data_IF_881439012686
#
_entry.id   IF_881439012686
#
_cell.length_a   1.000
_cell.length_b   1.000
_cell.length_c   1.000
_cell.angle_alpha   90.00
_cell.angle_beta   90.00
_cell.angle_gamma   90.00
#
_symmetry.space_group_name_H-M   'P 1'
#
loop_
_entity.id
_entity.type
_entity.pdbx_description
1 polymer ?
#
# COMPACT_ATOMS: atom_id res chain seq x y z
N UNK A 1 -2.76 -44.40 70.91
CA UNK A 1 -1.98 -43.76 70.09
C UNK A 1 -2.36 -43.02 69.24
N UNK A 2 -2.13 -41.71 69.00
CA UNK A 2 -2.29 -40.73 67.77
C UNK A 2 -1.37 -40.47 66.95
N UNK A 3 -1.34 -40.47 65.90
CA UNK A 3 -0.23 -40.48 64.91
C UNK A 3 -0.72 -39.37 64.51
N UNK A 4 0.06 -38.41 64.73
CA UNK A 4 -0.17 -36.44 64.30
C UNK A 4 0.50 -37.12 62.76
N UNK A 5 -0.22 -36.56 61.36
CA UNK A 5 0.39 -36.37 60.03
C UNK A 5 0.57 -34.44 60.01
N UNK A 6 2.30 -34.32 59.76
CA UNK A 6 2.74 -32.89 59.69
C UNK A 6 2.96 -33.06 58.24
N UNK A 7 1.87 -31.52 57.83
CA UNK A 7 2.07 -31.35 56.09
C UNK A 7 2.43 -30.48 55.86
N UNK A 8 4.21 -30.67 55.36
CA UNK A 8 4.63 -29.92 54.82
C UNK A 8 3.88 -28.97 53.25
N UNK A 9 3.89 -27.70 54.10
CA UNK A 9 3.02 -26.71 52.55
C UNK A 9 4.58 -26.63 51.93
N UNK A 10 4.97 -26.98 51.00
CA UNK A 10 5.94 -26.63 49.60
C UNK A 10 5.33 -25.25 48.96
N UNK A 11 5.75 -24.00 49.55
CA UNK A 11 5.33 -22.56 49.39
C UNK A 11 6.82 -22.80 47.61
N UNK A 12 6.43 -23.01 46.71
CA UNK A 12 6.68 -22.80 44.97
C UNK A 12 7.10 -21.53 44.99
N UNK A 13 7.97 -20.38 45.38
CA UNK A 13 8.04 -19.23 44.96
C UNK A 13 8.53 -19.17 42.99
N UNK A 14 7.18 -19.03 42.38
CA UNK A 14 7.19 -19.11 40.80
C UNK A 14 7.62 -17.67 40.97
N UNK A 15 9.23 -17.47 40.72
CA UNK A 15 9.56 -16.42 40.44
C UNK A 15 9.58 -16.25 39.05
N UNK A 16 8.94 -15.59 38.61
CA UNK A 16 8.35 -14.84 36.79
C UNK A 16 9.98 -14.20 36.80
N UNK A 17 10.94 -14.66 36.11
CA UNK A 17 11.62 -14.22 35.47
C UNK A 17 10.94 -13.31 34.48
N UNK A 18 10.52 -11.80 34.71
CA UNK A 18 10.25 -10.86 33.41
C UNK A 18 11.31 -10.58 32.49
N UNK A 19 11.54 -11.53 31.70
CA UNK A 19 12.78 -11.38 30.54
C UNK A 19 12.26 -9.78 30.06
N UNK A 20 12.95 -8.99 29.82
CA UNK A 20 12.62 -7.60 29.35
C UNK A 20 12.32 -7.63 27.94
N UNK A 21 11.27 -6.87 27.06
CA UNK A 21 11.05 -7.04 26.05
C UNK A 21 12.05 -6.81 25.19
N UNK A 22 12.47 -7.48 24.14
CA UNK A 22 13.61 -7.52 22.53
C UNK A 22 13.87 -5.88 22.33
N UNK A 23 14.58 -5.38 22.14
CA UNK A 23 14.56 -4.15 21.40
C UNK A 23 14.21 -4.14 20.59
N UNK A 24 13.20 -3.18 19.77
CA UNK A 24 12.75 -3.00 18.28
C UNK A 24 13.28 -3.09 17.45
N UNK A 25 13.71 -3.72 16.54
CA UNK A 25 14.99 -3.72 15.11
C UNK A 25 14.35 -3.04 14.05
N UNK A 26 12.99 -2.22 14.39
CA UNK A 26 12.19 -1.73 12.96
C UNK A 26 12.71 -0.03 13.07
N UNK A 27 13.19 0.51 11.65
CA UNK A 27 13.52 1.71 11.26
C UNK A 27 12.72 2.44 10.39
N UNK A 28 11.61 2.85 10.90
CA UNK A 28 10.95 3.16 9.82
C UNK A 28 10.47 4.30 10.50
N UNK A 29 10.18 5.39 9.43
CA UNK A 29 9.05 6.26 9.57
C UNK A 29 7.45 6.01 9.25
N UNK A 30 6.67 6.43 9.94
CA UNK A 30 5.41 5.56 10.19
C UNK A 30 3.72 6.77 9.59
N UNK A 31 4.75 8.04 9.85
CA UNK A 31 3.80 9.01 9.66
C UNK A 31 4.88 10.43 9.64
N UNK A 32 4.58 11.46 8.37
CA UNK A 32 5.02 12.64 8.36
C UNK A 32 3.96 13.84 8.05
N UNK A 33 4.07 14.90 8.80
CA UNK A 33 3.82 16.09 8.58
C UNK A 33 4.95 17.37 8.07
N UNK A 34 4.60 18.40 7.13
CA UNK A 34 5.42 18.89 6.47
C UNK A 34 5.01 20.39 8.19
N UNK A 35 6.02 20.94 8.42
CA UNK A 35 5.63 22.40 8.85
C UNK A 35 6.23 23.40 8.10
N UNK A 36 5.30 24.44 8.40
CA UNK A 36 6.07 25.73 7.94
C UNK A 36 7.02 26.57 9.21
N UNK A 37 8.14 27.27 8.91
CA UNK A 37 8.92 28.19 9.56
C UNK A 37 8.37 28.18 11.01
N UNK A 38 7.42 28.42 11.56
CA UNK A 38 6.98 28.74 12.59
C UNK A 38 6.20 27.75 13.68
N UNK A 39 6.83 26.14 12.95
CA UNK A 39 5.88 25.05 13.74
C UNK A 39 4.63 24.65 12.83
N UNK A 40 3.92 25.54 12.60
CA UNK A 40 2.91 25.25 11.78
C UNK A 40 2.48 23.98 11.10
N UNK A 41 1.24 23.54 10.79
CA UNK A 41 1.33 22.75 9.60
C UNK A 41 1.18 23.67 8.67
N UNK A 42 2.13 23.17 7.42
CA UNK A 42 2.12 24.04 6.46
C UNK A 42 0.64 23.53 5.51
N UNK A 43 0.28 24.53 4.73
CA UNK A 43 -0.97 24.74 4.20
C UNK A 43 -1.14 24.78 2.98
N UNK A 44 -0.07 24.76 1.72
CA UNK A 44 0.35 24.82 0.61
C UNK A 44 0.71 23.36 0.17
N UNK A 45 0.18 22.11 1.37
CA UNK A 45 0.65 20.99 0.58
C UNK A 45 -0.66 20.28 0.11
N UNK A 46 -0.28 19.68 -0.56
CA UNK A 46 -1.99 18.88 -0.94
C UNK A 46 -1.99 17.48 -0.90
N UNK A 47 -3.19 16.84 -0.67
CA UNK A 47 -3.49 15.67 -0.41
C UNK A 47 -2.55 15.15 1.18
N UNK A 48 -2.30 14.05 0.72
CA UNK A 48 -1.49 13.01 1.48
C UNK A 48 0.05 12.81 0.99
N UNK A 49 0.33 13.29 2.34
CA UNK A 49 2.13 12.66 2.23
C UNK A 49 2.11 10.69 2.02
N UNK A 50 3.01 10.33 1.00
CA UNK A 50 3.00 9.08 0.98
C UNK A 50 4.42 8.77 1.41
N UNK A 51 4.84 7.53 2.15
CA UNK A 51 5.75 7.00 2.81
C UNK A 51 6.14 5.49 1.91
N UNK A 52 6.96 5.64 1.14
CA UNK A 52 6.84 4.12 0.05
C UNK A 52 8.97 3.74 0.04
N UNK A 53 8.93 3.12 0.37
CA UNK A 53 10.12 2.05 0.20
C UNK A 53 11.57 3.34 0.60
N UNK A 54 11.79 4.16 1.52
CA UNK A 54 12.59 4.89 2.06
C UNK A 54 12.61 6.28 1.29
N UNK A 55 11.04 6.76 0.73
CA UNK A 55 10.60 7.81 0.43
C UNK A 55 9.55 8.00 0.89
N UNK A 56 10.18 9.66 1.66
CA UNK A 56 8.36 10.56 2.31
C UNK A 56 8.45 11.61 0.62
N UNK A 57 6.89 11.53 0.25
CA UNK A 57 7.19 12.30 -0.55
C UNK A 57 5.80 13.02 -0.44
N UNK A 58 5.45 14.61 -0.88
CA UNK A 58 4.34 15.40 -0.63
C UNK A 58 4.75 15.89 -1.57
N UNK A 59 2.83 16.45 -2.45
CA UNK A 59 2.76 17.52 -3.33
C UNK A 59 2.67 18.64 -2.43
N UNK A 60 3.18 20.04 -3.51
CA UNK A 60 2.36 21.08 -2.41
C UNK A 60 2.28 21.82 -4.28
N UNK A 61 1.72 23.28 -4.13
CA UNK A 61 1.24 24.33 -4.39
C UNK A 61 2.75 25.06 -5.07
N UNK A 62 2.69 25.30 -5.99
CA UNK A 62 4.27 26.34 -6.85
C UNK A 62 4.62 27.57 -5.71
N UNK A 63 3.29 27.60 -4.90
CA UNK A 63 3.78 29.04 -4.33
C UNK A 63 4.02 28.76 -2.96
N UNK A 64 4.29 27.73 -2.31
CA UNK A 64 5.43 27.31 -1.46
C UNK A 64 6.80 27.86 -1.61
N UNK A 65 7.10 27.91 -0.14
CA UNK A 65 8.65 28.14 0.03
C UNK A 65 8.82 27.20 0.73
N UNK A 66 9.93 26.67 -0.23
CA UNK A 66 10.26 25.01 0.29
C UNK A 66 11.50 25.53 1.29
N UNK A 67 12.41 26.64 1.14
CA UNK A 67 13.51 27.27 1.61
C UNK A 67 13.29 26.92 2.71
N UNK A 68 12.32 27.02 3.35
CA UNK A 68 12.00 27.14 5.22
C UNK A 68 10.51 26.54 5.73
N UNK A 69 11.29 25.44 5.44
CA UNK A 69 10.14 24.23 6.08
C UNK A 69 10.80 22.95 6.76
N UNK A 70 9.62 22.40 8.11
CA UNK A 70 10.28 21.44 9.03
C UNK A 70 9.27 20.22 8.80
N UNK A 71 9.97 19.19 9.79
CA UNK A 71 9.00 17.94 9.11
C UNK A 71 8.40 18.17 11.11
N UNK A 72 7.39 17.20 10.90
CA UNK A 72 6.91 16.14 12.57
C UNK A 72 6.83 14.94 11.50
N UNK A 73 7.55 14.10 12.52
CA UNK A 73 7.69 12.72 11.96
C UNK A 73 7.10 11.61 12.98
N UNK A 74 6.21 10.26 13.03
CA UNK A 74 6.29 9.45 13.76
C UNK A 74 7.16 8.63 13.02
N UNK A 75 8.26 7.95 14.08
CA UNK A 75 8.63 6.86 14.08
C UNK A 75 8.19 5.09 14.91
N UNK A 76 8.93 4.31 14.40
CA UNK A 76 8.40 3.11 14.73
C UNK A 76 9.39 3.76 16.33
N UNK A 77 8.42 2.42 17.35
CA UNK A 77 8.82 2.54 18.69
C UNK A 77 9.93 2.21 18.94
N UNK A 78 10.70 3.28 20.04
CA UNK A 78 11.95 3.59 20.40
C UNK A 78 13.19 3.97 19.18
N UNK A 79 12.75 4.16 18.26
CA UNK A 79 13.52 4.39 17.19
C UNK A 79 14.10 5.85 16.71
N UNK A 80 14.99 6.84 15.97
CA UNK A 80 15.65 7.51 16.26
C UNK A 80 16.20 8.17 14.91
N UNK A 81 16.56 9.07 14.75
CA UNK A 81 16.29 10.20 13.15
C UNK A 81 16.97 11.03 13.40
N UNK A 82 17.79 10.93 12.32
CA UNK A 82 19.37 12.21 12.12
C UNK A 82 19.02 12.59 10.76
N UNK A 83 19.37 13.78 10.22
CA UNK A 83 19.33 14.79 11.46
C UNK A 83 17.80 15.34 12.12
N UNK A 84 17.77 15.92 13.02
CA UNK A 84 16.39 16.30 13.55
C UNK A 84 15.41 16.98 12.82
N UNK A 85 14.61 16.41 12.43
CA UNK A 85 13.27 16.47 11.00
C UNK A 85 12.78 18.11 12.02
N UNK A 86 12.74 18.36 12.97
CA UNK A 86 11.97 20.22 13.56
C UNK A 86 12.80 20.82 13.14
N UNK A 87 13.88 21.08 13.17
CA UNK A 87 14.89 21.97 12.18
C UNK A 87 14.65 22.40 10.63
N UNK A 88 14.20 23.49 11.28
CA UNK A 88 14.18 24.29 9.48
C UNK A 88 14.89 24.40 8.12
N UNK A 89 14.81 23.62 7.44
CA UNK A 89 15.62 22.97 5.85
C UNK A 89 14.90 23.74 5.14
N UNK A 90 15.98 23.59 3.95
CA UNK A 90 15.75 23.61 2.62
C UNK A 90 15.57 22.65 1.70
N UNK A 91 13.86 22.27 1.07
CA UNK A 91 13.77 21.36 0.87
C UNK A 91 13.52 21.23 -0.98
N UNK A 92 13.82 22.46 -1.31
CA UNK A 92 13.90 22.78 -2.72
C UNK A 92 14.69 21.60 -3.47
N UNK A 93 15.04 20.60 -2.59
CA UNK A 93 15.97 19.46 -2.93
C UNK A 93 16.07 18.09 -2.16
N UNK A 94 15.64 17.24 -2.56
CA UNK A 94 15.85 16.36 -1.37
C UNK A 94 16.55 16.23 0.02
N UNK A 95 15.85 16.03 0.71
CA UNK A 95 16.30 15.93 1.73
C UNK A 95 16.88 14.60 2.64
N UNK A 96 17.71 14.07 3.02
CA UNK A 96 17.91 12.88 3.58
C UNK A 96 18.16 12.58 5.31
N UNK A 97 17.54 11.44 5.72
CA UNK A 97 17.44 11.39 6.89
C UNK A 97 17.90 10.04 7.52
N UNK A 98 18.67 9.56 8.28
CA UNK A 98 18.90 8.26 8.72
C UNK A 98 17.52 7.99 9.81
N UNK A 99 16.95 6.84 9.89
CA UNK A 99 16.27 6.25 11.10
C UNK A 99 17.41 5.04 11.63
N UNK A 100 17.70 4.92 12.76
CA UNK A 100 17.81 4.15 13.83
C UNK A 100 16.63 3.54 14.01
N UNK A 101 17.31 2.52 14.41
CA UNK A 101 16.09 1.32 15.38
C UNK A 101 16.48 1.55 16.68
N UNK A 102 15.38 1.09 17.92
CA UNK A 102 15.94 0.88 19.44
C UNK A 102 17.27 0.17 19.50
N UNK A 103 17.32 -0.93 18.65
CA UNK A 103 18.60 -1.80 19.10
C UNK A 103 19.63 -1.30 18.25
N UNK A 104 19.26 -0.16 17.84
CA UNK A 104 20.96 0.72 16.99
C UNK A 104 21.74 -0.69 16.19
N UNK A 105 20.78 -1.51 15.91
CA UNK A 105 21.23 -2.50 14.79
C UNK A 105 20.95 -1.96 12.75
N UNK A 106 19.72 -1.44 13.06
CA UNK A 106 19.02 -1.26 11.35
C UNK A 106 19.62 0.22 11.41
N UNK A 107 19.63 0.67 9.96
CA UNK A 107 19.83 2.27 10.02
C UNK A 107 19.38 2.14 8.51
N UNK A 108 18.44 3.00 8.34
CA UNK A 108 17.22 3.09 6.90
C UNK A 108 17.48 5.01 6.80
N UNK A 109 18.19 4.83 5.49
CA UNK A 109 18.09 6.62 4.84
C UNK A 109 16.75 6.69 3.85
N UNK A 110 16.18 7.76 4.55
CA UNK A 110 14.78 8.16 3.69
C UNK A 110 15.41 9.45 3.31
N UNK A 111 14.59 9.49 1.78
CA UNK A 111 14.36 10.71 0.75
C UNK A 111 13.06 11.43 1.46
N UNK A 112 13.61 12.87 1.87
CA UNK A 112 12.32 13.51 1.99
C UNK A 112 11.99 14.36 0.69
N UNK A 113 10.99 14.13 -0.12
CA UNK A 113 11.01 15.31 -1.46
C UNK A 113 9.71 16.18 -1.14
N UNK A 114 9.50 17.24 -0.96
CA UNK A 114 8.16 17.99 -1.43
C UNK A 114 8.33 18.17 -3.22
N UNK A 115 7.52 17.92 -4.16
CA UNK A 115 7.22 18.06 -5.48
C UNK A 115 6.34 19.38 -5.55
N UNK A 116 6.39 20.04 -6.15
CA UNK A 116 5.36 21.32 -7.22
C UNK A 116 4.68 21.13 -8.26
N UNK A 117 5.22 19.71 -8.85
CA UNK A 117 5.13 18.98 -10.28
C UNK A 117 3.68 18.10 -10.07
N UNK A 118 2.93 18.26 -10.92
CA UNK A 118 1.75 17.23 -11.33
C UNK A 118 1.94 16.26 -11.40
N UNK A 119 1.21 15.19 -11.14
CA UNK A 119 1.66 13.61 -11.37
C UNK A 119 1.62 13.59 -13.05
N UNK A 120 2.23 13.00 -13.38
CA UNK A 120 2.41 12.38 -15.21
C UNK A 120 1.09 12.01 -15.75
N UNK A 121 0.50 12.12 -16.98
CA UNK A 121 -0.66 11.80 -17.25
C UNK A 121 0.03 9.89 -18.64
N UNK A 122 1.01 10.42 -18.36
CA UNK A 122 1.61 8.43 -19.36
C UNK A 122 2.62 8.05 -18.23
N UNK A 123 2.19 6.91 -17.74
CA UNK A 123 3.21 5.69 -17.35
C UNK A 123 3.78 4.51 -17.97
N UNK A 124 4.90 4.66 -18.46
CA UNK A 124 5.19 3.29 -19.47
C UNK A 124 5.97 2.16 -18.37
N UNK A 125 6.08 2.53 -16.86
CA UNK A 125 6.07 0.71 -16.12
C UNK A 125 7.88 0.39 -16.38
N UNK A 126 8.75 1.33 -17.47
CA UNK A 126 9.96 0.79 -17.56
C UNK A 126 10.99 1.18 -16.22
N UNK A 127 10.87 1.70 -15.08
CA UNK A 127 11.63 2.16 -14.14
C UNK A 127 11.16 0.81 -12.62
N UNK A 128 11.63 0.08 -12.05
CA UNK A 128 11.90 -0.35 -11.06
C UNK A 128 13.21 -0.91 -10.61
N UNK A 129 13.45 -0.98 -9.39
CA UNK A 129 14.45 -1.60 -8.33
C UNK A 129 13.74 -2.70 -7.10
N UNK A 130 15.15 -3.31 -6.90
CA UNK A 130 14.79 -4.19 -6.04
C UNK A 130 13.81 -3.33 -4.34
N UNK A 131 13.89 -3.65 -3.85
CA UNK A 131 13.21 -3.01 -2.23
C UNK A 131 15.05 -2.93 -0.99
N UNK A 132 14.88 -2.96 -0.56
CA UNK A 132 16.41 -2.62 0.68
C UNK A 132 17.18 -4.23 0.61
N UNK A 133 15.95 -4.98 1.12
CA UNK A 133 16.21 -6.24 1.66
C UNK A 133 16.66 -7.41 0.19
N UNK A 134 16.52 -6.73 -0.94
CA UNK A 134 16.71 -6.94 -2.26
C UNK A 134 15.95 -8.51 -2.88
N UNK A 135 14.49 -8.61 -2.00
CA UNK A 135 13.09 -9.53 -2.19
C UNK A 135 12.27 -9.39 -3.36
N UNK A 136 12.08 -8.52 -3.61
CA UNK A 136 10.64 -7.68 -4.35
C UNK A 136 11.00 -7.17 -5.62
N UNK A 137 10.30 -6.28 -6.32
CA UNK A 137 10.65 -5.27 -6.91
C UNK A 137 9.46 -3.99 -6.73
N UNK A 138 10.57 -2.81 -6.39
CA UNK A 138 9.40 -1.26 -6.47
C UNK A 138 9.47 -0.70 -7.08
N UNK A 139 8.18 -0.63 -7.49
CA UNK A 139 8.37 0.76 -8.82
C UNK A 139 8.19 2.02 -9.02
N UNK A 140 8.86 3.10 -9.59
CA UNK A 140 8.81 4.49 -9.24
C UNK A 140 8.96 5.53 -10.93
N UNK A 141 8.56 6.81 -10.89
CA UNK A 141 8.64 7.32 -11.90
C UNK A 141 9.85 8.59 -11.98
N UNK A 142 10.48 9.05 -13.07
CA UNK A 142 11.63 9.40 -13.03
C UNK A 142 10.54 10.74 -13.66
N UNK A 143 11.25 12.06 -12.64
CA UNK A 143 10.51 12.93 -12.62
C UNK A 143 11.79 13.76 -13.98
N UNK A 144 11.22 14.81 -14.58
CA UNK A 144 12.00 15.40 -15.87
C UNK A 144 11.60 16.64 -15.35
N UNK A 145 12.87 17.16 -14.84
CA UNK A 145 13.40 18.61 -13.90
C UNK A 145 14.95 18.80 -14.43
N UNK A 146 15.15 19.89 -13.48
CA UNK A 146 16.53 20.21 -13.46
C UNK A 146 17.71 19.13 -12.14
N UNK A 147 16.84 18.28 -11.74
CA UNK A 147 17.34 16.95 -11.33
C UNK A 147 16.54 16.56 -11.45
N UNK A 148 16.92 15.20 -12.15
CA UNK A 148 16.54 13.49 -12.03
C UNK A 148 16.22 12.79 -10.22
N UNK A 149 15.06 13.21 -9.99
CA UNK A 149 14.65 11.81 -8.94
C UNK A 149 13.57 10.80 -8.72
N UNK A 150 13.61 9.62 -8.17
CA UNK A 150 12.99 8.71 -8.49
C UNK A 150 11.35 9.21 -7.21
N UNK A 151 10.65 9.22 -8.13
CA UNK A 151 9.40 9.04 -7.44
C UNK A 151 8.25 7.64 -7.26
N UNK A 152 8.32 7.00 -5.82
CA UNK A 152 7.56 5.80 -5.54
C UNK A 152 6.59 6.34 -5.08
N UNK A 153 6.41 6.60 -6.34
CA UNK A 153 3.83 6.99 -6.25
C UNK A 153 3.19 5.13 -6.39
N UNK A 154 3.89 4.72 -7.11
CA UNK A 154 3.34 3.18 -7.51
C UNK A 154 3.76 2.52 -6.18
N UNK A 155 2.53 1.29 -5.25
CA UNK A 155 2.45 0.86 -4.06
C UNK A 155 1.73 -0.81 -5.07
N UNK A 156 2.28 -2.08 -4.13
CA UNK A 156 1.59 -3.46 -4.64
C UNK A 156 1.91 -3.83 -3.18
N UNK A 157 0.99 -4.86 -3.20
CA UNK A 157 0.96 -5.96 -1.97
C UNK A 157 2.16 -6.71 -1.90
N UNK A 158 3.64 -6.73 -3.07
CA UNK A 158 4.73 -7.21 -2.40
C UNK A 158 5.50 -7.14 -1.16
N UNK A 159 4.86 -5.92 -0.23
CA UNK A 159 5.46 -5.79 0.74
C UNK A 159 5.00 -7.34 1.82
N UNK A 160 3.42 -6.84 2.03
CA UNK A 160 2.37 -7.95 2.84
C UNK A 160 3.04 -8.88 2.44
N UNK A 161 3.08 -9.83 0.66
CA UNK A 161 3.44 -11.33 0.17
C UNK A 161 4.87 -11.08 1.37
N UNK A 162 5.71 -9.91 1.09
CA UNK A 162 7.42 -11.13 1.82
C UNK A 162 7.08 -11.45 3.22
N UNK A 163 5.83 -10.92 3.68
CA UNK A 163 5.68 -11.65 5.44
C UNK A 163 5.56 -13.20 5.25
N UNK A 164 5.10 -13.81 4.42
CA UNK A 164 4.53 -15.21 3.86
C UNK A 164 6.09 -16.15 3.83
N UNK A 165 6.81 -15.22 3.14
CA UNK A 165 8.29 -16.23 3.13
C UNK A 165 8.17 -17.00 1.69
N UNK A 166 7.47 -17.11 1.15
CA UNK A 166 7.23 -18.29 -0.01
C UNK A 166 7.83 -17.78 -1.33
N UNK A 167 8.09 -16.39 -1.25
CA UNK A 167 8.91 -15.62 -2.56
C UNK A 167 10.67 -15.78 -1.80
N UNK A 168 10.86 -16.64 -2.76
CA UNK A 168 12.55 -16.98 -2.87
C UNK A 168 13.40 -15.90 -3.46
N UNK A 169 12.83 -15.44 -4.54
CA UNK A 169 13.30 -14.46 -5.57
C UNK A 169 12.11 -13.82 -5.66
N UNK A 170 13.00 -12.27 -6.69
CA UNK A 170 11.88 -11.40 -6.83
C UNK A 170 10.68 -11.43 -8.08
N UNK A 171 11.11 -12.46 -8.92
CA UNK A 171 10.63 -12.55 -9.84
C UNK A 171 9.01 -13.37 -9.73
N UNK A 172 9.11 -14.53 -8.09
CA UNK A 172 8.44 -15.22 -7.50
C UNK A 172 7.00 -14.42 -6.99
N UNK A 173 7.39 -13.03 -6.80
CA UNK A 173 6.13 -12.13 -6.23
C UNK A 173 5.06 -11.99 -6.99
N UNK A 174 4.07 -11.19 -6.35
CA UNK A 174 2.78 -11.03 -7.03
C UNK A 174 2.39 -10.22 -8.19
N UNK A 175 3.53 -8.79 -8.00
CA UNK A 175 3.48 -8.06 -8.46
C UNK A 175 4.94 -7.77 -9.27
N UNK A 176 5.15 -7.71 -10.79
CA UNK A 176 6.87 -8.22 -11.30
C UNK A 176 6.69 -7.57 -12.26
N UNK A 177 7.57 -6.68 -13.19
CA UNK A 177 8.17 -6.31 -14.65
C UNK A 177 8.52 -7.55 -15.33
N UNK A 178 8.24 -7.34 -16.75
CA UNK A 178 8.20 -8.27 -17.89
C UNK A 178 8.76 -7.19 -18.83
N UNK A 179 9.66 -8.30 -19.33
CA UNK A 179 10.24 -7.56 -20.80
C UNK A 179 9.50 -7.54 -22.00
N UNK A 180 8.50 -8.18 -21.98
CA UNK A 180 8.02 -8.36 -23.32
C UNK A 180 6.25 -7.99 -23.06
N UNK A 181 6.28 -6.06 -23.25
CA UNK A 181 5.41 -5.28 -23.05
C UNK A 181 5.35 -4.78 -24.83
N UNK A 182 4.46 -3.57 -24.91
CA UNK A 182 4.05 -3.12 -25.92
C UNK A 182 5.60 -2.68 -27.02
N UNK A 183 5.77 -2.84 -28.27
CA UNK A 183 6.92 -2.34 -28.85
C UNK A 183 8.38 -2.35 -28.53
N UNK A 184 8.23 -3.25 -27.79
CA UNK A 184 9.44 -3.88 -27.21
C UNK A 184 9.57 -3.42 -25.57
N UNK A 185 8.69 -2.79 -25.04
CA UNK A 185 8.64 -2.06 -23.93
C UNK A 185 8.77 -2.74 -22.62
N UNK A 186 8.62 -2.58 -21.53
CA UNK A 186 8.30 -3.16 -20.20
C UNK A 186 6.95 -3.19 -20.11
N UNK A 187 6.45 -4.25 -19.18
CA UNK A 187 4.87 -4.07 -18.55
C UNK A 187 5.05 -4.71 -17.13
N UNK A 188 3.69 -4.55 -16.35
CA UNK A 188 3.62 -5.03 -15.29
C UNK A 188 2.89 -6.24 -15.41
N UNK A 189 3.34 -7.26 -14.49
CA UNK A 189 2.55 -8.21 -14.83
C UNK A 189 1.88 -9.08 -13.02
N UNK A 190 0.42 -8.72 -13.13
CA UNK A 190 -0.02 -9.20 -11.55
C UNK A 190 -0.41 -10.79 -11.85
N UNK A 191 -0.06 -11.35 -10.44
CA UNK A 191 -0.38 -12.46 -10.80
C UNK A 191 -1.20 -13.24 -9.21
N UNK A 192 -2.35 -13.38 -9.32
CA UNK A 192 -2.25 -14.12 -8.03
C UNK A 192 -1.17 -15.38 -7.61
N UNK A 193 -0.77 -15.65 -6.41
CA UNK A 193 0.09 -16.27 -5.61
C UNK A 193 -0.54 -16.92 -4.85
N UNK A 194 -0.47 -18.10 -4.66
CA UNK A 194 -0.78 -18.39 -3.30
C UNK A 194 0.82 -18.53 -1.75
N UNK A 195 -0.30 -18.10 -0.57
CA UNK A 195 0.66 -17.40 0.32
C UNK A 195 0.78 -18.24 1.08
N UNK A 196 0.74 -19.89 1.26
CA UNK A 196 1.66 -20.83 1.32
C UNK A 196 0.86 -20.77 2.96
N UNK A 197 1.13 -21.65 3.74
CA UNK A 197 0.96 -22.00 5.56
C UNK A 197 0.64 -21.14 6.08
N UNK A 198 1.96 -20.04 5.92
CA UNK A 198 1.55 -19.17 6.64
C UNK A 198 -0.41 -18.26 6.18
N UNK A 199 -0.50 -17.95 5.46
CA UNK A 199 -1.70 -17.35 4.28
C UNK A 199 -2.66 -18.49 4.96
N UNK A 200 -2.77 -19.35 4.93
CA UNK A 200 -3.62 -20.33 5.65
C UNK A 200 -4.27 -20.10 6.74
N UNK A 201 -2.76 -19.99 7.62
CA UNK A 201 -3.40 -19.60 9.08
C UNK A 201 -4.01 -18.53 9.69
N UNK A 202 -3.35 -17.75 8.65
CA UNK A 202 -4.40 -15.92 8.78
C UNK A 202 -5.65 -15.82 8.20
N UNK A 203 -5.98 -16.99 7.40
CA UNK A 203 -6.99 -16.92 6.63
C UNK A 203 -6.95 -16.19 5.72
N UNK A 204 -5.83 -15.79 4.33
CA UNK A 204 -5.36 -15.56 3.27
C UNK A 204 -4.52 -16.57 2.72
N UNK A 205 -5.25 -17.24 2.03
CA UNK A 205 -5.00 -18.36 1.17
C UNK A 205 -3.75 -17.90 0.03
N UNK A 206 -4.35 -16.38 -0.68
CA UNK A 206 -4.04 -16.36 -1.99
C UNK A 206 -3.55 -14.67 -1.48
N UNK A 207 -2.93 -14.15 -2.34
CA UNK A 207 -2.43 -12.72 -2.56
C UNK A 207 -2.52 -12.48 -4.12
N UNK A 208 -3.02 -11.74 -4.40
CA UNK A 208 -3.72 -10.97 -5.92
C UNK A 208 -2.71 -9.81 -5.89
N UNK A 209 -1.86 -10.07 -7.07
CA UNK A 209 -1.18 -9.53 -7.71
C UNK A 209 -1.71 -7.45 -7.76
N UNK A 210 -1.16 -6.86 -7.61
CA UNK A 210 -1.77 -5.55 -7.47
C UNK A 210 -0.98 -4.55 -7.69
N UNK A 211 -0.90 -3.29 -8.66
CA UNK A 211 -0.16 -2.15 -8.54
C UNK A 211 -1.00 -0.99 -8.71
N UNK A 212 -1.01 -0.26 -7.79
CA UNK A 212 -1.68 1.13 -7.47
C UNK A 212 -0.72 2.39 -7.38
N UNK A 213 -1.51 3.74 -7.58
CA UNK A 213 -1.26 4.57 -6.88
C UNK A 213 -1.76 5.29 -5.64
N UNK A 214 -0.27 5.21 -4.47
CA UNK A 214 -0.51 5.80 -3.20
C UNK A 214 0.23 4.60 -2.47
N UNK A 215 0.12 4.50 -1.24
CA UNK A 215 0.79 3.61 -0.75
C UNK A 215 -0.01 2.11 -0.03
N UNK A 216 1.49 1.58 0.46
CA UNK A 216 1.38 0.06 0.93
C UNK A 216 1.24 0.45 2.82
N UNK A 217 0.37 0.20 3.53
CA UNK A 217 1.09 -0.17 5.23
C UNK A 217 0.94 -2.02 5.40
N UNK A 218 2.21 -2.27 5.75
CA UNK A 218 2.71 -3.29 5.98
C UNK A 218 1.72 -4.25 7.07
N UNK A 219 1.73 -2.74 8.18
CA UNK A 219 1.17 -3.45 9.61
C UNK A 219 -0.14 -3.45 9.25
N UNK A 220 -1.28 -3.03 8.45
CA UNK A 220 -2.19 -3.57 8.28
C UNK A 220 -2.42 -5.04 7.55
N UNK A 221 -1.36 -5.56 6.94
CA UNK A 221 -1.47 -6.18 5.81
C UNK A 221 -1.90 -7.51 6.19
N UNK A 222 -1.97 -7.99 7.72
CA UNK A 222 -2.65 -9.24 8.40
C UNK A 222 -3.32 -9.05 8.79
N UNK A 223 -3.43 -7.99 9.62
CA UNK A 223 -4.83 -8.14 10.83
C UNK A 223 -6.19 -7.27 9.82
N UNK A 224 -5.84 -6.21 9.17
CA UNK A 224 -6.67 -5.81 8.33
C UNK A 224 -6.62 -5.29 6.84
N UNK A 225 -6.18 -6.25 5.84
CA UNK A 225 -5.24 -5.97 4.92
C UNK A 225 -6.48 -4.81 3.63
N UNK A 226 -7.94 -5.15 3.94
CA UNK A 226 -8.05 -3.91 3.34
C UNK A 226 -7.51 -2.61 3.59
N UNK A 227 -7.63 -2.48 4.97
CA UNK A 227 -6.96 -1.07 4.90
C UNK A 227 -5.42 -0.97 4.93
N UNK A 228 -5.08 -1.91 4.17
CA UNK A 228 -3.30 -2.10 4.02
C UNK A 228 -3.12 -1.28 2.68
N UNK A 229 -3.76 -1.09 2.26
CA UNK A 229 -3.79 -0.38 0.50
C UNK A 229 -4.62 1.72 0.69
N UNK A 230 -3.86 2.13 0.51
CA UNK A 230 -4.35 3.56 0.78
C UNK A 230 -3.71 3.73 -0.88
N UNK A 231 -5.25 4.52 -1.11
CA UNK A 231 -5.96 5.09 -2.72
C UNK A 231 -5.71 6.12 -2.95
N UNK A 232 -4.43 6.69 -3.54
CA UNK A 232 -4.43 8.11 -4.74
C UNK A 232 -3.92 8.54 -3.96
N UNK A 233 -3.21 9.82 -4.76
CA UNK A 233 -2.09 10.90 -4.76
C UNK A 233 -3.14 12.18 -5.42
N UNK A 234 -2.79 13.50 -5.07
CA UNK A 234 -3.12 14.65 -5.08
C UNK A 234 -3.38 14.76 -6.99
N UNK A 235 -4.02 15.22 -7.54
CA UNK A 235 -4.08 15.10 -8.91
C UNK A 235 -5.41 16.73 -9.25
N UNK A 236 -4.42 17.44 -10.12
CA UNK A 236 -5.13 18.48 -9.91
C UNK A 236 -5.77 18.78 -11.18
N UNK A 237 -5.71 17.68 -12.14
CA UNK A 237 -6.49 18.02 -13.38
C UNK A 237 -7.79 17.52 -13.43
N UNK A 238 -8.37 17.48 -14.47
CA UNK A 238 -9.65 16.70 -14.69
C UNK A 238 -9.78 15.88 -16.37
N UNK A 239 -9.19 14.31 -15.63
CA UNK A 239 -9.28 13.67 -16.95
C UNK A 239 -10.50 13.05 -17.51
N UNK A 240 -10.04 13.01 -19.07
CA UNK A 240 -11.85 12.63 -19.80
C UNK A 240 -11.84 11.05 -19.90
N UNK A 241 -10.39 10.45 -20.38
CA UNK A 241 -10.13 9.10 -20.38
C UNK A 241 -8.85 8.27 -19.99
N UNK A 242 -9.28 7.16 -19.31
CA UNK A 242 -8.29 5.93 -18.98
C UNK A 242 -8.29 5.54 -20.57
N UNK A 243 -6.86 5.10 -20.99
CA UNK A 243 -6.14 4.61 -21.90
C UNK A 243 -4.84 4.05 -21.33
N UNK A 244 -5.07 2.48 -22.48
CA UNK A 244 -3.74 1.79 -22.35
C UNK A 244 -3.52 0.45 -23.09
N UNK A 245 -2.90 -0.89 -22.21
CA UNK A 245 -2.52 -1.65 -22.88
C UNK A 245 -3.05 -3.04 -22.06
N UNK A 246 -3.70 -4.01 -22.19
CA UNK A 246 -3.40 -4.82 -21.58
C UNK A 246 -3.35 -6.08 -22.08
N UNK A 247 -2.95 -7.26 -21.34
CA UNK A 247 -3.45 -8.83 -21.69
C UNK A 247 -3.97 -9.70 -20.30
N UNK A 248 -4.85 -10.26 -20.36
CA UNK A 248 -5.36 -10.70 -19.24
C UNK A 248 -5.60 -12.35 -19.55
N UNK A 249 -5.27 -13.18 -18.65
CA UNK A 249 -5.61 -14.48 -19.02
C UNK A 249 -6.35 -15.08 -17.54
N UNK A 250 -7.66 -15.03 -17.27
CA UNK A 250 -8.20 -15.87 -16.37
C UNK A 250 -7.96 -17.13 -15.45
N UNK A 251 -7.58 -17.17 -14.44
CA UNK A 251 -7.32 -18.38 -13.48
C UNK A 251 -8.12 -19.55 -13.80
N UNK A 252 -7.63 -20.83 -13.86
CA UNK A 252 -7.69 -22.17 -14.28
C UNK A 252 -8.59 -23.22 -13.33
N UNK A 253 -7.83 -22.62 -11.68
CA UNK A 253 -8.54 -22.81 -11.00
C UNK A 253 -9.85 -22.78 -10.69
N UNK A 254 -10.82 -23.40 -9.58
CA UNK A 254 -12.11 -23.25 -9.47
C UNK A 254 -12.10 -22.06 -8.21
N UNK A 255 -13.15 -21.24 -8.45
CA UNK A 255 -12.82 -20.27 -7.82
C UNK A 255 -13.64 -20.51 -6.71
N UNK A 256 -12.64 -20.07 -5.74
CA UNK A 256 -12.78 -20.73 -4.08
C UNK A 256 -12.95 -19.04 -3.03
N UNK A 257 -14.15 -19.19 -2.33
CA UNK A 257 -14.64 -17.91 -1.22
C UNK A 257 -14.28 -18.81 0.01
N UNK A 258 -14.21 -18.18 1.60
CA UNK A 258 -14.50 -18.26 2.49
C UNK A 258 -15.85 -17.82 2.68
N UNK A 259 -16.63 -18.77 3.67
CA UNK A 259 -17.70 -18.79 4.22
C UNK A 259 -17.66 -18.33 5.42
N UNK A 260 -19.36 -17.53 6.03
CA UNK A 260 -18.67 -16.81 7.28
C UNK A 260 -18.61 -17.95 8.42
N UNK A 261 -18.21 -19.07 8.39
CA UNK A 261 -17.62 -19.82 9.44
C UNK A 261 -16.05 -19.89 9.02
N UNK A 262 -15.63 -19.44 8.04
CA UNK A 262 -13.97 -19.19 7.51
C UNK A 262 -13.72 -20.56 7.01
N UNK A 263 -14.82 -21.73 6.56
CA UNK A 263 -14.34 -22.94 5.58
C UNK A 263 -14.36 -22.03 4.18
N UNK A 264 -13.61 -23.09 3.76
CA UNK A 264 -13.26 -23.30 2.13
C UNK A 264 -14.14 -23.52 1.34
N UNK A 265 -14.91 -22.99 0.12
CA UNK A 265 -16.04 -23.43 -0.53
C UNK A 265 -15.96 -22.58 -2.18
N UNK A 266 -16.01 -24.04 -2.41
CA UNK A 266 -16.15 -23.48 -4.01
C UNK A 266 -17.58 -23.08 -5.05
N UNK A 267 -17.29 -21.77 -5.60
CA UNK A 267 -18.99 -21.01 -6.32
C UNK A 267 -18.57 -21.22 -7.32
N UNK A 268 -19.25 -22.10 -8.14
CA UNK A 268 -19.67 -22.99 -9.18
C UNK A 268 -19.92 -21.79 -10.24
N UNK A 269 -19.49 -21.39 -11.41
CA UNK A 269 -19.71 -20.99 -12.11
C UNK A 269 -19.34 -19.52 -12.16
N UNK A 270 -18.40 -19.49 -11.08
CA UNK A 270 -17.76 -17.68 -11.18
C UNK A 270 -16.25 -18.17 -11.72
N UNK A 271 -15.52 -17.20 -12.28
CA UNK A 271 -14.34 -17.33 -12.82
C UNK A 271 -13.70 -16.18 -12.25
N UNK A 272 -12.46 -16.35 -12.67
CA UNK A 272 -11.83 -15.19 -11.76
C UNK A 272 -11.47 -13.92 -13.57
N UNK A 273 -11.12 -12.76 -11.79
CA UNK A 273 -11.95 -11.66 -12.80
C UNK A 273 -10.41 -10.39 -12.66
N UNK A 274 -10.18 -10.05 -13.87
CA UNK A 274 -8.75 -9.19 -13.81
C UNK A 274 -9.72 -7.67 -13.53
N UNK A 275 -9.21 -6.57 -12.69
CA UNK A 275 -9.50 -5.16 -12.50
C UNK A 275 -8.24 -3.88 -13.02
N UNK A 276 -9.30 -2.75 -13.79
CA UNK A 276 -8.58 -2.16 -14.41
C UNK A 276 -9.46 -1.10 -13.83
N UNK A 277 -9.00 0.12 -13.07
CA UNK A 277 -9.74 1.34 -12.94
C UNK A 277 -8.84 2.42 -12.33
N UNK A 278 -9.34 3.49 -12.79
CA UNK A 278 -9.00 4.91 -12.15
C UNK A 278 -10.22 5.30 -11.61
N UNK A 279 -10.20 6.11 -10.19
CA UNK A 279 -10.88 6.90 -9.50
C UNK A 279 -10.50 8.11 -9.05
N UNK A 280 -11.33 9.31 -9.31
CA UNK A 280 -10.64 10.39 -8.67
C UNK A 280 -11.82 10.84 -7.77
N UNK A 281 -10.94 11.09 -6.03
CA UNK A 281 -12.14 11.98 -5.20
C UNK A 281 -11.59 12.80 -5.00
N UNK A 282 -13.09 13.31 -3.62
CA UNK A 282 -12.20 14.54 -2.94
C UNK A 282 -11.41 14.13 -1.65
N UNK A 283 -10.33 14.53 -1.49
CA UNK A 283 -9.74 14.24 -0.20
C UNK A 283 -9.89 14.55 1.46
N UNK A 284 -10.96 16.39 0.93
CA UNK A 284 -10.50 17.23 1.79
C UNK A 284 -11.88 16.84 3.19
N UNK A 285 -13.14 15.93 2.96
CA UNK A 285 -13.59 15.48 3.73
C UNK A 285 -13.54 13.89 4.48
N UNK A 286 -11.64 13.72 4.07
CA UNK A 286 -11.51 12.43 4.41
C UNK A 286 -10.64 12.60 6.10
N UNK A 287 -10.30 13.90 6.13
CA UNK A 287 -9.45 14.07 7.47
C UNK A 287 -8.13 13.68 7.47
N UNK A 288 -7.99 13.73 5.92
CA UNK A 288 -6.01 13.39 5.89
C UNK A 288 -6.20 11.93 5.49
N UNK A 289 -7.43 11.06 5.52
CA UNK A 289 -7.00 9.43 5.06
C UNK A 289 -7.80 9.31 3.73
N UNK A 290 -6.79 8.52 2.94
CA UNK A 290 -7.32 7.54 2.07
C UNK A 290 -8.03 6.53 1.84
N UNK A 291 -8.51 6.41 0.71
CA UNK A 291 -9.78 5.54 0.24
C UNK A 291 -8.79 4.54 0.69
N UNK A 292 -9.28 3.51 0.80
CA UNK A 292 -8.59 2.05 1.27
C UNK A 292 -9.33 0.78 0.54
N UNK A 293 -9.42 -0.23 0.53
CA UNK A 293 -9.90 -1.67 0.05
C UNK A 293 -10.95 -1.49 1.11
N UNK A 294 -11.56 -1.00 1.16
CA UNK A 294 -13.08 -0.95 1.72
C UNK A 294 -13.75 -0.17 1.22
N UNK A 295 -13.50 1.05 0.87
CA UNK A 295 -14.48 2.13 0.67
C UNK A 295 -13.99 2.42 -1.49
N UNK A 296 -12.49 2.56 -2.05
CA UNK A 296 -12.21 2.96 -2.85
C UNK A 296 -13.23 2.92 -3.92
N UNK A 297 -14.21 1.99 -4.04
CA UNK A 297 -15.41 1.64 -5.49
C UNK A 297 -16.65 2.21 -4.55
N UNK A 298 -16.89 3.00 -3.23
CA UNK A 298 -18.10 3.19 -2.86
C UNK A 298 -17.70 4.65 -2.20
N UNK A 299 -16.84 4.97 -1.77
CA UNK A 299 -17.67 6.08 -1.30
C UNK A 299 -18.13 7.36 -1.69
N UNK A 300 -18.74 7.98 -0.73
CA UNK A 300 -19.19 9.36 -1.50
C UNK A 300 -18.50 10.42 -2.05
N UNK A 301 -17.20 10.56 -1.36
CA UNK A 301 -16.10 11.47 -1.85
C UNK A 301 -15.82 10.96 -3.46
N UNK A 302 -15.85 10.23 -3.88
CA UNK A 302 -16.02 9.72 -5.95
C UNK A 302 -16.27 11.24 -6.24
N UNK A 303 -15.86 11.31 -7.01
CA UNK A 303 -16.19 12.68 -8.34
C UNK A 303 -16.03 11.96 -9.95
N UNK A 304 -15.51 11.32 -9.87
CA UNK A 304 -15.52 10.49 -10.97
C UNK A 304 -14.44 8.95 -11.15
N UNK A 305 -14.68 7.98 -12.05
CA UNK A 305 -14.57 6.87 -12.28
C UNK A 305 -14.42 6.31 -14.08
N UNK A 306 -13.41 5.75 -14.12
CA UNK A 306 -12.79 5.21 -15.35
C UNK A 306 -12.88 3.62 -14.80
N UNK A 307 -13.28 2.72 -15.45
CA UNK A 307 -13.36 1.52 -15.34
C UNK A 307 -13.51 0.75 -16.59
N UNK A 308 -12.20 -0.37 -16.47
CA UNK A 308 -12.25 -1.05 -17.91
C UNK A 308 -12.91 -2.34 -17.92
N UNK A 309 -14.29 -2.90 -18.85
CA UNK A 309 -14.40 -4.20 -18.96
C UNK A 309 -12.99 -4.95 -19.35
N UNK A 310 -12.97 -5.68 -18.07
CA UNK A 310 -11.88 -6.80 -18.29
C UNK A 310 -12.28 -8.12 -18.69
N UNK A 311 -11.64 -8.48 -20.15
CA UNK A 311 -12.14 -9.71 -21.04
C UNK A 311 -10.88 -10.54 -21.08
N UNK A 312 -11.09 -11.43 -21.16
CA UNK A 312 -9.82 -13.04 -21.46
C UNK A 312 -8.90 -12.11 -22.76
N UNK A 313 -7.56 -11.29 -23.02
CA UNK A 313 -7.18 -11.19 -24.04
C UNK A 313 -6.07 -12.21 -24.47
N UNK A 314 -5.34 -12.90 -25.48
CA UNK A 314 -4.53 -13.35 -25.50
C UNK A 314 -2.85 -12.60 -25.66
N UNK A 315 -3.28 -11.50 -26.35
CA UNK A 315 -1.97 -10.54 -26.84
C UNK A 315 -2.71 -9.03 -25.95
N UNK A 316 -1.51 -8.43 -26.03
CA UNK A 316 -2.31 -6.81 -25.55
C UNK A 316 -2.86 -5.94 -26.74
N UNK A 317 -4.13 -6.08 -25.55
CA UNK A 317 -4.97 -5.22 -26.08
C UNK A 317 -5.24 -3.59 -25.99
N UNK A 318 -5.35 -2.69 -26.95
CA UNK A 318 -5.41 -1.35 -26.10
C UNK A 318 -7.16 -1.36 -25.33
N UNK A 319 -7.05 -0.27 -24.88
CA UNK A 319 -8.57 0.09 -24.37
C UNK A 319 -8.29 1.21 -23.97
N UNK A 320 -9.71 2.28 -23.99
CA UNK A 320 -10.13 3.30 -24.13
C UNK A 320 -11.27 3.52 -22.96
N UNK A 321 -11.22 4.27 -22.14
CA UNK A 321 -12.70 4.10 -21.20
C UNK A 321 -12.70 5.73 -20.79
N UNK A 322 -14.13 6.12 -20.65
CA UNK A 322 -14.50 7.84 -20.54
C UNK A 322 -14.29 7.70 -19.16
N UNK A 323 -13.91 8.91 -18.30
CA UNK A 323 -14.40 8.94 -16.83
C UNK A 323 -16.13 9.55 -16.96
N UNK A 324 -16.68 8.97 -16.22
CA UNK A 324 -17.38 9.06 -15.51
C UNK A 324 -17.57 10.13 -14.36
N UNK A 325 -18.62 11.65 -14.41
CA UNK A 325 -18.32 12.24 -13.34
C UNK A 325 -19.67 12.68 -13.24
N UNK A 326 -19.92 12.63 -11.80
CA UNK A 326 -21.13 12.66 -10.68
C UNK A 326 -21.23 11.68 -9.59
N UNK A 327 -22.47 12.00 -8.93
CA UNK A 327 -22.16 11.50 -7.55
C UNK A 327 -23.22 10.34 -7.45
N UNK A 328 -23.51 9.50 -8.27
CA UNK A 328 -23.67 8.37 -9.01
C UNK A 328 -23.17 7.21 -9.72
N UNK A 329 -21.91 6.63 -9.16
CA UNK A 329 -21.65 5.01 -9.77
C UNK A 329 -22.49 4.43 -10.46
N UNK A 330 -22.64 4.42 -11.94
CA UNK A 330 -23.36 3.48 -12.67
C UNK A 330 -23.77 2.06 -11.85
N UNK A 331 -25.09 2.38 -11.39
CA UNK A 331 -25.43 0.70 -10.69
C UNK A 331 -25.53 -0.33 -11.51
N UNK A 332 -24.69 -0.58 -12.55
CA UNK A 332 -24.51 -1.87 -13.70
C UNK A 332 -22.83 -2.31 -13.30
N UNK A 333 -22.41 -2.04 -11.94
CA UNK A 333 -20.90 -2.38 -11.68
C UNK A 333 -21.09 -3.84 -11.45
N UNK A 334 -19.88 -5.06 -11.52
CA UNK A 334 -20.50 -6.47 -11.05
C UNK A 334 -20.76 -6.59 -9.99
N UNK A 335 -22.18 -7.39 -9.98
CA UNK A 335 -23.03 -7.52 -8.50
C UNK A 335 -22.11 -7.99 -7.23
N UNK A 336 -20.85 -8.73 -7.86
CA UNK A 336 -19.68 -9.32 -7.20
C UNK A 336 -19.36 -8.58 -6.39
N UNK A 337 -18.91 -7.29 -6.20
CA UNK A 337 -17.96 -5.87 -5.41
C UNK A 337 -19.24 -5.55 -4.68
N UNK A 338 -20.36 -4.91 -5.36
CA UNK A 338 -21.95 -4.99 -4.18
C UNK A 338 -22.41 -5.73 -3.20
N UNK A 339 -22.22 -7.24 -3.76
CA UNK A 339 -22.75 -8.17 -2.93
C UNK A 339 -21.79 -8.69 -1.83
N UNK A 340 -20.64 -7.70 -1.89
CA UNK A 340 -19.81 -8.66 -0.68
C UNK A 340 -19.49 -7.41 0.46
N UNK A 341 -20.63 -6.32 0.56
CA UNK A 341 -20.31 -5.59 1.40
C UNK A 341 -21.72 -5.69 2.19
N UNK A 342 -21.42 -6.18 3.39
CA UNK A 342 -22.70 -6.14 4.40
C UNK A 342 -22.51 -4.94 4.99
N UNK A 343 -23.22 -3.70 4.74
CA UNK A 343 -22.90 -2.50 6.12
C UNK A 343 -22.49 -2.94 7.51
N UNK A 344 -23.32 -4.01 8.14
CA UNK A 344 -22.91 -4.64 9.23
C UNK A 344 -21.46 -5.17 9.35
N UNK A 345 -20.57 -5.13 8.40
CA UNK A 345 -19.48 -5.50 8.74
C UNK A 345 -17.97 -4.62 9.09
N UNK A 346 -17.80 -5.28 10.67
CA UNK A 346 -16.49 -4.31 11.19
C UNK A 346 -15.37 -4.44 10.42
N UNK A 347 -15.03 -5.11 9.59
CA UNK A 347 -13.84 -5.41 8.77
C UNK A 347 -13.34 -6.74 8.99
N UNK A 348 -13.75 -7.39 9.35
CA UNK A 348 -13.67 -8.84 9.78
C UNK A 348 -14.31 -10.05 8.96
N UNK A 349 -15.02 -10.08 7.62
CA UNK A 349 -15.38 -10.37 6.69
C UNK A 349 -14.76 -11.09 5.89
N UNK A 350 -15.14 -12.58 5.60
CA UNK A 350 -14.24 -13.28 4.55
C UNK A 350 -13.73 -13.24 3.84
N UNK A 351 -12.55 -13.17 3.54
CA UNK A 351 -11.65 -12.47 2.07
C UNK A 351 -12.77 -13.35 0.76
N UNK A 352 -12.98 -13.12 -0.13
CA UNK A 352 -12.76 -13.72 -1.56
C UNK A 352 -11.74 -14.12 -1.84
N UNK A 353 -11.15 -15.02 -2.49
CA UNK A 353 -9.89 -15.81 -2.87
C UNK A 353 -9.91 -15.26 -4.13
N UNK A 354 -9.24 -14.63 -4.85
CA UNK A 354 -9.21 -15.04 -6.73
C UNK A 354 -7.80 -15.58 -6.75
#
# INVERSE_FOLDING_TARGET
MKKCFLYLLMVGGLGACIQSEPLNAEADITACKILNAKGSPETNIKGNIIINNAQVLAQANPSIDLTKLALEVTLTEGANISPDPARVMDYSHPQKFTVTSEDGNWHKEYSVIIDTFDLPLRYDFEHYELNETGKYQVFFEETQGTALFKQYIWASGNSGFALTGVGRNPQEYPTVSIENGIDGSRAIKLETKSTGQFGETVKMPIAAGNLFLGSFDVNNAVQKPLKATRFGLPFGKKPLQLKGYYKYTPGTQPFKAKDKNGNTVTIPGQEDEGDIYAVLYEAAELDGQALDGNNVLTSENIVALARVEVEKKDEFTAFHVDFHYGSRIPIDWPKFIRDQRDPSDDGTAPYLSF
#
